data_IF_369058920871
#
_entry.id   IF_369058920871
#
_cell.length_a   1.000
_cell.length_b   1.000
_cell.length_c   1.000
_cell.angle_alpha   90.00
_cell.angle_beta   90.00
_cell.angle_gamma   90.00
#
_symmetry.space_group_name_H-M   'P 1'
#
loop_
_entity.id
_entity.type
_entity.pdbx_description
1 polymer ?
#
# COMPACT_ATOMS: atom_id res chain seq x y z
N UNK A 1 6.09 0.15 -12.11
CA UNK A 1 6.53 -1.41 -12.30
C UNK A 1 5.51 -2.28 -11.54
N UNK A 2 5.82 -3.90 -10.90
CA UNK A 2 5.17 -4.37 -10.09
C UNK A 2 5.76 -4.38 -8.59
N UNK A 3 5.03 -4.74 -7.83
CA UNK A 3 4.93 -4.65 -6.34
C UNK A 3 5.54 -5.78 -6.23
N UNK A 4 6.85 -5.83 -5.55
CA UNK A 4 7.68 -6.83 -5.07
C UNK A 4 7.39 -7.48 -3.29
N UNK A 5 6.97 -6.42 -2.83
CA UNK A 5 6.91 -6.13 -1.99
C UNK A 5 6.68 -5.09 -0.90
N UNK A 6 6.62 -4.54 0.41
CA UNK A 6 6.80 -3.37 1.06
C UNK A 6 6.94 -3.58 2.87
N UNK A 7 7.56 -3.17 3.53
CA UNK A 7 7.95 -2.79 4.91
C UNK A 7 7.10 -1.85 5.27
N UNK A 8 6.27 -1.70 6.78
CA UNK A 8 5.79 -0.86 6.96
C UNK A 8 6.20 -0.90 8.53
N UNK A 9 6.49 -0.07 9.63
CA UNK A 9 7.14 0.53 10.39
C UNK A 9 5.94 1.23 11.56
N UNK A 10 5.57 1.35 12.63
CA UNK A 10 4.65 2.10 13.12
C UNK A 10 3.52 1.68 13.80
N UNK A 11 2.43 2.54 14.29
CA UNK A 11 1.33 2.06 14.96
C UNK A 11 0.30 1.48 14.02
N UNK A 12 -0.44 0.14 14.27
CA UNK A 12 -1.57 -0.10 13.72
C UNK A 12 -0.97 -1.29 12.20
N UNK A 13 0.58 -0.84 11.79
CA UNK A 13 1.05 -1.60 11.06
C UNK A 13 0.75 -3.31 10.66
N UNK A 14 0.15 -3.75 11.38
CA UNK A 14 -0.63 -5.17 11.32
C UNK A 14 -1.92 -4.87 10.28
N UNK A 15 -2.53 -3.91 10.52
CA UNK A 15 -3.60 -3.30 9.54
C UNK A 15 -3.42 -3.21 8.02
N UNK A 16 -2.87 -2.61 7.95
CA UNK A 16 -2.01 -2.21 6.60
C UNK A 16 -1.30 -2.81 5.65
N UNK A 17 -0.75 -3.45 6.40
CA UNK A 17 -0.07 -4.54 5.79
C UNK A 17 -0.28 -5.60 4.61
N UNK A 18 -1.77 -5.64 5.32
CA UNK A 18 -2.99 -6.04 4.13
C UNK A 18 -2.87 -5.89 2.65
N UNK A 19 -2.56 -4.02 2.38
CA UNK A 19 -2.91 -4.18 1.21
C UNK A 19 -1.74 -4.49 0.09
N UNK A 20 -0.19 -4.56 0.89
CA UNK A 20 0.96 -5.12 0.29
C UNK A 20 0.67 -6.17 -0.20
N UNK A 21 0.14 -7.00 1.09
CA UNK A 21 0.41 -8.47 0.58
C UNK A 21 -0.78 -8.85 -0.43
N UNK A 22 -2.26 -8.02 -0.57
CA UNK A 22 -2.54 -8.55 -1.61
C UNK A 22 -2.43 -8.02 -2.75
N UNK A 23 -1.44 -6.76 -2.88
CA UNK A 23 -0.89 -6.25 -4.05
C UNK A 23 0.21 -7.30 -4.73
N UNK A 24 1.12 -7.84 -3.94
CA UNK A 24 1.72 -8.92 -4.34
C UNK A 24 1.56 -10.45 -5.29
N UNK A 25 0.34 -10.66 -3.89
CA UNK A 25 -0.35 -11.82 -4.63
C UNK A 25 -1.24 -11.54 -5.96
N UNK A 26 -1.56 -9.97 -6.25
CA UNK A 26 -2.34 -9.80 -7.33
C UNK A 26 -1.46 -9.65 -8.49
N UNK A 27 -0.26 -9.09 -8.30
CA UNK A 27 0.73 -8.71 -9.06
C UNK A 27 0.12 -7.71 -9.61
N UNK A 28 -0.23 -6.63 -9.09
CA UNK A 28 -0.58 -5.59 -8.98
C UNK A 28 0.65 -4.71 -9.11
N UNK A 29 0.35 -3.37 -10.35
CA UNK A 29 1.01 -2.68 -10.34
C UNK A 29 1.34 -1.26 -9.67
N UNK A 30 2.72 -0.63 -9.63
CA UNK A 30 2.91 0.36 -8.75
C UNK A 30 1.93 1.55 -8.75
N UNK A 31 1.47 2.41 -10.07
CA UNK A 31 0.71 2.75 -10.45
C UNK A 31 -1.05 2.46 -9.90
N UNK A 32 -1.29 0.83 -9.85
CA UNK A 32 -3.24 0.46 -8.93
C UNK A 32 -2.79 1.02 -7.87
N UNK A 33 -1.54 1.48 -6.98
CA UNK A 33 -1.69 1.36 -5.67
C UNK A 33 -2.10 3.22 -5.88
N UNK A 34 -1.19 4.06 -6.57
CA UNK A 34 -1.20 5.62 -6.59
C UNK A 34 -2.68 5.84 -7.25
N UNK A 35 -3.11 5.47 -7.69
CA UNK A 35 -4.37 6.12 -8.32
C UNK A 35 -5.39 4.96 -8.15
N UNK A 36 -4.99 4.43 -6.13
CA UNK A 36 -6.12 3.80 -5.43
C UNK A 36 -6.98 5.01 -5.09
N UNK A 37 -8.14 4.93 -4.61
CA UNK A 37 -8.77 6.03 -3.63
C UNK A 37 -9.07 5.49 -2.16
N UNK A 38 -7.85 5.82 -1.74
CA UNK A 38 -7.36 5.82 -0.41
C UNK A 38 -8.47 6.57 0.63
N UNK A 39 -9.17 6.24 1.83
CA UNK A 39 -9.67 6.84 2.73
C UNK A 39 -8.53 8.32 3.31
N UNK A 40 -9.31 9.24 3.35
CA UNK A 40 -8.67 10.77 4.07
C UNK A 40 -9.80 10.93 5.21
N UNK A 41 -9.26 11.25 6.45
CA UNK A 41 -7.81 11.33 6.87
C UNK A 41 -7.68 9.68 7.58
N UNK A 42 -6.67 9.05 6.82
CA UNK A 42 -6.17 8.00 7.73
C UNK A 42 -4.66 7.40 7.54
N UNK A 43 -4.18 6.42 8.12
CA UNK A 43 -2.70 5.68 7.65
C UNK A 43 -2.61 5.60 6.37
N UNK A 44 -3.58 5.04 5.87
CA UNK A 44 -3.41 4.25 4.62
C UNK A 44 -3.09 4.69 3.14
N UNK A 45 -2.75 6.79 3.52
CA UNK A 45 -2.63 7.39 2.56
C UNK A 45 -1.16 7.47 2.70
N UNK A 46 -0.44 7.10 3.35
CA UNK A 46 1.39 6.79 3.24
C UNK A 46 1.63 5.56 2.50
N UNK A 47 0.90 4.75 2.27
CA UNK A 47 0.73 4.00 1.36
C UNK A 47 0.97 4.54 -0.59
N UNK A 48 -0.07 5.52 -0.96
CA UNK A 48 0.18 6.42 -1.82
C UNK A 48 0.98 6.91 -1.83
N UNK A 49 1.92 7.71 -1.07
CA UNK A 49 2.73 8.52 -1.15
C UNK A 49 4.16 7.63 -0.99
N UNK A 50 4.00 6.98 -0.49
CA UNK A 50 5.32 5.71 -0.60
C UNK A 50 5.74 4.62 -2.13
N UNK A 51 4.49 5.23 -2.95
CA UNK A 51 4.34 3.98 -4.26
C UNK A 51 4.42 5.10 -5.46
N UNK A 52 4.51 6.43 -4.89
CA UNK A 52 5.23 7.71 -6.14
C UNK A 52 6.79 7.87 -6.24
#
# INVERSE_FOLDING_TARGET
>A
GEVLGGSIVGGNAAELISVIALAVTANLKVSDIVESLLVHPALSEALAEAAE
#
